data_IF_870994893654
#
_entry.id   IF_870994893654
#
_cell.length_a   1.000
_cell.length_b   1.000
_cell.length_c   1.000
_cell.angle_alpha   90.00
_cell.angle_beta   90.00
_cell.angle_gamma   90.00
#
_symmetry.space_group_name_H-M   'P 1'
#
loop_
_entity.id
_entity.type
_entity.pdbx_description
1 polymer ?
#
# COMPACT_ATOMS: atom_id res chain seq x y z
N UNK A 1 -3.86 -9.29 9.25
CA UNK A 1 -3.68 -8.18 8.64
C UNK A 1 -2.46 -7.47 7.92
N UNK A 2 -0.81 -8.06 8.92
CA UNK A 2 -0.34 -7.58 8.86
C UNK A 2 0.54 -8.11 7.60
N UNK A 3 -0.14 -9.33 7.31
CA UNK A 3 0.56 -10.28 6.26
C UNK A 3 0.02 -9.43 4.91
N UNK A 4 -1.12 -8.80 5.04
CA UNK A 4 -1.42 -8.58 3.60
C UNK A 4 -0.84 -7.61 3.43
N UNK A 5 -0.47 -6.56 4.01
CA UNK A 5 0.24 -5.14 3.94
C UNK A 5 1.66 -5.91 3.78
N UNK A 6 2.19 -6.52 4.23
CA UNK A 6 3.78 -6.99 3.99
C UNK A 6 3.85 -7.37 2.87
N UNK A 7 2.90 -7.97 2.00
CA UNK A 7 3.02 -8.86 1.13
C UNK A 7 2.18 -7.28 -0.16
N UNK A 8 1.69 -6.92 -0.10
CA UNK A 8 1.30 -5.19 -0.96
C UNK A 8 2.69 -4.88 -0.85
N UNK A 9 3.41 -4.46 0.39
CA UNK A 9 4.73 -3.56 0.61
C UNK A 9 5.85 -4.34 -0.40
N UNK A 10 6.11 -5.52 -0.52
CA UNK A 10 6.89 -6.02 -0.94
C UNK A 10 6.85 -6.19 -2.36
N UNK A 11 5.60 -6.37 -3.12
CA UNK A 11 5.50 -5.80 -4.73
C UNK A 11 5.95 -4.54 -4.96
N UNK A 12 4.72 -3.69 -4.07
CA UNK A 12 5.18 -2.04 -4.33
C UNK A 12 5.84 -1.36 -4.01
N UNK A 13 7.00 -1.67 -2.84
CA UNK A 13 8.02 -0.81 -2.88
C UNK A 13 8.98 -0.70 -4.07
N UNK A 14 9.26 -2.23 -4.25
CA UNK A 14 10.27 -1.65 -5.38
C UNK A 14 9.80 -0.81 -6.90
N UNK A 15 8.79 -0.68 -7.14
CA UNK A 15 7.97 0.34 -8.26
C UNK A 15 8.13 1.17 -7.85
N UNK A 16 7.87 1.69 -6.62
CA UNK A 16 7.99 2.79 -6.04
C UNK A 16 9.46 3.25 -6.16
N UNK A 17 10.52 2.74 -5.42
CA UNK A 17 11.73 3.04 -5.70
C UNK A 17 12.42 3.61 -7.04
N UNK A 18 11.63 2.72 -8.43
CA UNK A 18 11.88 3.05 -9.70
C UNK A 18 11.49 4.21 -10.09
N UNK A 19 10.14 4.61 -9.52
CA UNK A 19 9.22 5.87 -10.00
C UNK A 19 9.95 7.07 -9.39
N UNK A 20 10.28 6.66 -7.88
CA UNK A 20 11.13 7.92 -7.15
C UNK A 20 12.40 7.92 -6.08
N UNK A 21 13.38 7.27 -7.72
CA UNK A 21 14.35 7.58 -6.78
C UNK A 21 15.63 8.31 -6.14
N UNK A 22 15.17 9.35 -6.07
CA UNK A 22 15.19 10.38 -5.49
C UNK A 22 14.74 10.61 -3.83
N UNK A 23 13.53 9.52 -3.44
CA UNK A 23 13.12 9.82 -2.25
C UNK A 23 13.71 8.94 -1.55
N UNK A 24 13.68 8.68 0.09
CA UNK A 24 14.12 7.78 1.09
C UNK A 24 13.35 6.97 0.91
N UNK A 25 13.85 5.64 2.00
CA UNK A 25 12.92 4.64 2.07
C UNK A 25 11.54 5.24 2.84
N UNK A 26 12.02 5.73 3.96
CA UNK A 26 11.05 6.62 4.88
C UNK A 26 9.82 7.43 4.25
N UNK A 27 10.36 7.83 3.30
CA UNK A 27 9.47 8.45 2.69
C UNK A 27 8.44 7.29 1.83
N UNK A 28 9.03 6.70 0.77
CA UNK A 28 8.48 5.61 -0.11
C UNK A 28 7.55 5.13 1.56
N UNK A 29 7.81 4.35 2.38
CA UNK A 29 6.91 3.99 2.99
C UNK A 29 5.75 4.66 3.22
N UNK A 30 5.99 6.19 3.50
CA UNK A 30 4.56 6.63 3.94
C UNK A 30 3.95 6.80 2.87
N UNK A 31 4.23 6.97 1.34
CA UNK A 31 3.29 6.58 0.34
C UNK A 31 3.05 5.29 0.13
N UNK A 32 3.64 4.30 0.44
CA UNK A 32 3.27 2.95 0.44
C UNK A 32 1.70 2.61 1.72
N UNK A 33 2.00 3.36 2.96
CA UNK A 33 0.84 3.70 3.50
C UNK A 33 -0.60 3.91 2.83
N UNK A 34 -0.34 5.33 2.54
CA UNK A 34 -1.33 6.07 1.87
C UNK A 34 -1.99 5.39 0.94
N UNK A 35 -1.38 4.62 0.08
CA UNK A 35 -1.79 3.66 -1.06
C UNK A 35 -2.82 2.73 -0.41
N UNK A 36 -2.13 1.91 0.51
CA UNK A 36 -2.73 1.06 1.46
C UNK A 36 -4.00 1.19 1.84
N UNK A 37 -3.85 2.27 2.91
CA UNK A 37 -5.40 2.48 2.81
C UNK A 37 -6.80 2.65 2.01
N UNK A 38 -6.43 3.03 1.10
CA UNK A 38 -7.22 2.73 -0.11
C UNK A 38 -7.24 1.79 -1.17
N UNK A 39 -6.08 1.10 -1.26
CA UNK A 39 -5.89 -0.61 -1.54
C UNK A 39 -6.74 -1.60 -1.65
N UNK A 40 -7.65 -1.78 -2.38
CA UNK A 40 -8.76 -2.98 -2.77
C UNK A 40 -8.68 -4.38 -1.55
N UNK A 41 -7.17 -4.46 -1.82
CA UNK A 41 -6.32 -6.03 -1.32
C UNK A 41 -6.53 -5.62 0.16
N UNK A 42 -6.75 -4.28 1.02
CA UNK A 42 -6.72 -4.37 2.29
C UNK A 42 -8.31 -4.47 2.68
N UNK A 43 -8.04 -5.47 3.72
CA UNK A 43 -9.52 -6.04 4.27
C UNK A 43 -10.57 -5.10 4.67
N UNK A 44 -10.16 -3.91 5.46
CA UNK A 44 -10.73 -2.72 5.67
C UNK A 44 -11.24 -2.16 4.73
N UNK A 45 -10.74 -1.54 3.67
CA UNK A 45 -11.11 -1.31 2.31
C UNK A 45 -12.19 -1.75 1.59
N UNK A 46 -12.23 -3.35 1.29
CA UNK A 46 -12.53 -4.36 0.86
C UNK A 46 -14.29 -4.93 1.62
N UNK A 47 -13.60 -4.63 2.63
CA UNK A 47 -15.25 -4.16 3.61
C UNK A 47 -16.12 -3.19 3.40
N UNK A 48 -15.57 -1.68 3.83
CA UNK A 48 -15.90 -1.00 3.12
C UNK A 48 -16.69 -1.08 1.15
N UNK A 49 -16.02 -1.49 0.72
CA UNK A 49 -16.56 -1.01 -0.82
C UNK A 49 -17.62 -1.99 -0.83
N UNK A 50 -17.68 -3.43 0.00
CA UNK A 50 -18.90 -4.13 0.01
C UNK A 50 -19.96 -4.05 0.35
N UNK A 51 -19.80 -2.61 1.63
CA UNK A 51 -20.98 -2.30 2.11
C UNK A 51 -21.32 -1.40 1.19
N UNK A 52 -20.78 -0.48 0.53
CA UNK A 52 -21.53 0.63 -0.24
C UNK A 52 -21.95 0.23 -1.49
N UNK A 53 -22.13 -1.40 -1.49
CA UNK A 53 -23.41 -1.60 -2.36
C UNK A 53 -24.25 -2.55 -2.00
#
# INVERSE_FOLDING_TARGET
>A
MKAAYEEFAEERLPQLKEENPSLRLSQLKQMLFKEWQKHPKNPIVAAQLAMQQ
#
